data_IF_883294005687
#
_entry.id   IF_883294005687
#
_cell.length_a   1.000
_cell.length_b   1.000
_cell.length_c   1.000
_cell.angle_alpha   90.00
_cell.angle_beta   90.00
_cell.angle_gamma   90.00
#
_symmetry.space_group_name_H-M   'P 1'
#
loop_
_entity.id
_entity.type
_entity.pdbx_description
1 polymer ?
#
# COMPACT_ATOMS: atom_id res chain seq x y z
N UNK A 1 15.43 -23.21 -17.13
CA UNK A 1 15.21 -22.82 -15.74
C UNK A 1 13.78 -23.27 -15.40
N UNK A 2 13.53 -24.17 -14.76
CA UNK A 2 12.02 -24.96 -14.57
C UNK A 2 11.68 -23.88 -13.51
N UNK A 3 10.45 -23.06 -13.81
CA UNK A 3 9.93 -22.28 -13.43
C UNK A 3 9.33 -23.36 -11.71
N UNK A 4 9.67 -22.77 -11.00
CA UNK A 4 9.39 -23.67 -9.44
C UNK A 4 8.22 -23.13 -9.36
N UNK A 5 7.03 -23.89 -8.91
CA UNK A 5 6.12 -23.71 -8.47
C UNK A 5 6.26 -22.77 -6.95
N UNK A 6 5.07 -21.84 -6.92
CA UNK A 6 5.23 -20.65 -6.05
C UNK A 6 3.76 -21.20 -5.17
N UNK A 7 4.03 -21.76 -4.02
CA UNK A 7 2.87 -22.12 -3.11
C UNK A 7 2.20 -20.97 -2.21
N UNK A 8 1.15 -20.68 -2.19
CA UNK A 8 0.85 -19.88 -0.95
C UNK A 8 -0.16 -20.30 0.12
N UNK A 9 0.52 -20.19 1.46
CA UNK A 9 -0.10 -20.07 2.24
C UNK A 9 -0.74 -19.10 2.98
N UNK A 10 -1.99 -19.42 3.32
CA UNK A 10 -2.63 -18.18 4.26
C UNK A 10 -3.12 -18.43 6.08
N UNK A 11 -2.71 -17.62 6.87
CA UNK A 11 -2.90 -17.94 8.34
C UNK A 11 -2.66 -16.43 8.85
N UNK A 12 -3.98 -16.73 10.06
CA UNK A 12 -4.34 -15.81 10.89
C UNK A 12 -5.51 -14.81 10.08
N UNK A 13 -6.44 -15.24 9.07
CA UNK A 13 -7.25 -14.64 8.83
C UNK A 13 -8.36 -14.54 9.83
N UNK A 14 -8.94 -13.46 9.28
CA UNK A 14 -9.49 -12.33 9.80
C UNK A 14 -10.53 -11.30 8.92
N UNK A 15 -12.23 -11.59 9.09
CA UNK A 15 -12.91 -11.01 8.18
C UNK A 15 -13.27 -8.92 9.07
N UNK A 16 -12.75 -8.22 8.47
CA UNK A 16 -13.42 -7.31 9.36
C UNK A 16 -14.28 -6.44 8.32
N UNK A 17 -15.49 -6.32 9.15
CA UNK A 17 -16.76 -5.71 8.05
C UNK A 17 -16.67 -4.60 8.30
N UNK A 18 -15.78 -3.79 9.08
CA UNK A 18 -15.77 -2.47 9.32
C UNK A 18 -15.08 -1.67 8.66
N UNK A 19 -14.19 -2.34 7.50
CA UNK A 19 -13.84 -1.91 6.57
C UNK A 19 -14.11 -2.03 5.17
N UNK A 20 -14.63 -3.14 4.97
CA UNK A 20 -14.81 -3.96 4.25
C UNK A 20 -14.05 -5.09 3.97
N UNK A 21 -13.50 -5.29 4.25
CA UNK A 21 -12.09 -6.37 4.15
C UNK A 21 -11.64 -7.67 4.86
N UNK A 22 -10.61 -8.42 4.59
CA UNK A 22 -10.55 -9.55 4.75
C UNK A 22 -9.03 -9.17 5.01
N UNK A 23 -8.21 -9.75 5.93
CA UNK A 23 -6.64 -9.25 7.10
C UNK A 23 -6.57 -10.90 6.99
N UNK A 24 -5.17 -11.12 6.39
CA UNK A 24 -4.28 -12.48 6.19
C UNK A 24 -2.45 -12.19 6.76
N UNK A 25 -2.12 -13.30 7.28
CA UNK A 25 -0.58 -13.38 7.03
C UNK A 25 -0.52 -14.03 5.74
N UNK A 26 0.31 -13.82 4.87
CA UNK A 26 0.90 -14.92 3.61
C UNK A 26 2.31 -15.39 3.60
N UNK A 27 2.80 -16.59 4.21
CA UNK A 27 3.65 -16.91 3.88
C UNK A 27 4.09 -17.51 2.41
N UNK A 28 4.84 -17.08 1.38
CA UNK A 28 5.07 -17.65 0.48
C UNK A 28 6.15 -18.44 0.09
N UNK A 29 6.00 -19.96 -0.16
CA UNK A 29 6.96 -20.81 -0.31
C UNK A 29 7.22 -20.74 -2.07
N UNK A 30 8.31 -20.49 -2.51
CA UNK A 30 9.15 -20.51 -3.67
C UNK A 30 10.68 -20.77 -3.39
N UNK A 31 10.72 -22.69 -3.53
CA UNK A 31 11.96 -22.80 -3.24
C UNK A 31 13.05 -22.90 -4.39
N UNK A 32 13.60 -22.63 -4.26
CA UNK A 32 15.14 -22.32 -5.55
C UNK A 32 14.72 -21.52 -6.74
N UNK A 33 13.62 -20.82 -6.37
CA UNK A 33 12.95 -19.41 -7.16
C UNK A 33 13.89 -18.10 -6.26
N UNK A 34 14.13 -17.16 -6.60
CA UNK A 34 14.18 -16.15 -6.22
C UNK A 34 12.57 -15.56 -6.06
N UNK A 35 12.85 -14.15 -5.37
CA UNK A 35 11.92 -13.29 -5.01
C UNK A 35 10.45 -13.14 -5.67
N UNK A 36 9.20 -13.60 -4.80
CA UNK A 36 8.28 -13.38 -6.00
C UNK A 36 7.44 -12.19 -6.43
N UNK A 37 6.95 -11.32 -6.98
CA UNK A 37 7.08 -10.18 -7.30
C UNK A 37 5.58 -10.03 -6.64
N UNK A 38 5.27 -8.42 -6.21
CA UNK A 38 4.21 -8.11 -5.34
C UNK A 38 2.99 -8.33 -5.85
N UNK A 39 2.95 -8.21 -7.79
CA UNK A 39 1.90 -7.95 -8.37
C UNK A 39 1.38 -9.54 -8.74
N UNK A 40 2.59 -10.61 -8.95
CA UNK A 40 2.07 -11.72 -9.06
C UNK A 40 1.28 -12.79 -8.11
N UNK A 41 1.52 -11.96 -7.14
CA UNK A 41 0.75 -12.67 -5.50
C UNK A 41 -0.28 -11.99 -5.35
N UNK A 42 -0.80 -10.91 -6.17
CA UNK A 42 -1.86 -10.31 -6.39
C UNK A 42 -2.67 -11.19 -7.04
N UNK A 43 -2.47 -11.60 -7.85
CA UNK A 43 -2.97 -12.26 -9.06
C UNK A 43 -3.31 -13.33 -8.45
N UNK A 44 -2.43 -14.15 -7.99
CA UNK A 44 -2.08 -15.78 -7.51
C UNK A 44 -3.25 -15.90 -5.83
N UNK A 45 -3.56 -14.97 -5.27
CA UNK A 45 -4.30 -14.10 -3.77
C UNK A 45 -5.67 -14.28 -4.59
N UNK A 46 -6.00 -13.28 -5.81
CA UNK A 46 -6.95 -12.74 -6.35
C UNK A 46 -7.57 -14.08 -6.73
N UNK A 47 -6.91 -14.93 -7.51
CA UNK A 47 -7.23 -16.45 -8.01
C UNK A 47 -7.60 -17.43 -6.99
N UNK A 48 -7.26 -17.51 -5.54
CA UNK A 48 -7.62 -18.26 -4.68
C UNK A 48 -8.91 -18.04 -3.71
N UNK A 49 -9.00 -16.61 -4.22
CA UNK A 49 -9.84 -16.24 -3.33
C UNK A 49 -11.30 -15.39 -3.84
N UNK A 50 -10.96 -15.93 -5.36
CA UNK A 50 -11.98 -15.36 -6.06
C UNK A 50 -12.00 -14.04 -6.71
N UNK A 51 -11.71 -13.01 -6.42
CA UNK A 51 -11.67 -11.74 -6.21
C UNK A 51 -10.64 -11.08 -7.49
N UNK A 52 -10.99 -9.74 -7.73
CA UNK A 52 -9.90 -9.16 -8.39
C UNK A 52 -8.83 -8.51 -8.62
N UNK A 53 -7.78 -8.34 -9.22
CA UNK A 53 -6.32 -8.20 -8.67
C UNK A 53 -5.89 -7.08 -7.87
N UNK A 54 -7.61 -6.35 -8.42
CA UNK A 54 -7.07 -4.79 -8.01
C UNK A 54 -7.95 -4.50 -6.57
N UNK A 55 -9.21 -5.81 -6.02
CA UNK A 55 -9.33 -5.77 -4.91
C UNK A 55 -8.46 -6.10 -3.93
N UNK A 56 -7.02 -7.07 -4.17
CA UNK A 56 -5.95 -7.52 -3.00
C UNK A 56 -4.64 -6.40 -3.68
N UNK A 57 -4.42 -6.17 -1.90
CA UNK A 57 -3.46 -5.20 -1.71
C UNK A 57 -2.47 -5.86 -0.55
N UNK A 58 -0.42 -6.25 -0.70
CA UNK A 58 -0.15 -7.08 -0.58
C UNK A 58 1.04 -6.39 0.08
N UNK A 59 1.85 -6.21 1.30
CA UNK A 59 2.79 -5.30 1.98
C UNK A 59 3.54 -5.85 2.98
N UNK A 60 4.82 -5.31 3.28
CA UNK A 60 5.62 -6.30 4.38
C UNK A 60 6.12 -7.26 4.17
N UNK A 61 6.23 -7.77 2.85
CA UNK A 61 7.40 -9.10 2.61
C UNK A 61 8.68 -8.53 3.33
N UNK A 62 9.06 -10.27 3.83
CA UNK A 62 10.15 -10.33 4.17
C UNK A 62 10.85 -11.30 4.04
N UNK A 63 11.60 -12.27 3.73
CA UNK A 63 12.64 -13.06 2.78
C UNK A 63 13.01 -13.42 4.48
N UNK A 64 12.92 -15.09 4.65
CA UNK A 64 13.33 -15.11 5.70
C UNK A 64 14.96 -15.94 5.45
N UNK A 65 15.72 -16.28 5.99
CA UNK A 65 17.29 -16.14 5.72
C UNK A 65 17.69 -17.75 5.41
N UNK A 66 18.45 -18.02 4.46
CA UNK A 66 18.33 -19.01 4.04
C UNK A 66 17.36 -19.24 2.51
N UNK A 67 16.87 -18.28 2.08
CA UNK A 67 15.40 -18.50 1.30
C UNK A 67 14.39 -19.11 1.14
N UNK A 68 13.94 -19.32 0.23
CA UNK A 68 12.50 -20.36 -0.23
C UNK A 68 11.78 -20.04 0.51
N UNK A 69 11.42 -19.24 1.65
CA UNK A 69 10.22 -18.76 2.49
C UNK A 69 10.02 -16.99 2.02
N UNK A 70 9.42 -16.73 1.70
CA UNK A 70 8.90 -15.53 2.38
C UNK A 70 7.41 -15.18 3.21
N UNK A 71 7.35 -13.99 4.55
CA UNK A 71 6.42 -13.81 4.77
C UNK A 71 5.90 -12.15 4.88
N UNK A 72 4.87 -12.38 4.34
CA UNK A 72 4.10 -10.77 4.50
C UNK A 72 2.63 -11.00 4.96
N UNK A 73 2.26 -9.63 4.72
CA UNK A 73 0.64 -9.60 4.70
C UNK A 73 -0.16 -9.02 3.68
N UNK A 74 -1.68 -9.96 3.40
CA UNK A 74 -2.64 -9.06 2.52
C UNK A 74 -3.91 -9.01 3.02
N UNK A 75 -4.18 -7.62 2.23
CA UNK A 75 -5.71 -7.22 2.73
C UNK A 75 -6.38 -7.64 1.39
N UNK A 76 -7.79 -8.77 1.61
CA UNK A 76 -8.47 -8.68 0.18
C UNK A 76 -9.60 -7.51 0.76
N UNK A 77 -10.13 -6.75 -0.36
CA UNK A 77 -11.28 -5.68 0.59
C UNK A 77 -12.27 -6.51 -0.82
N UNK A 78 -13.58 -5.96 0.12
CA UNK A 78 -14.88 -6.39 -0.96
C UNK A 78 -14.91 -5.31 -2.20
N UNK A 79 -14.74 -4.19 -2.01
CA UNK A 79 -14.71 -3.38 -3.34
C UNK A 79 -13.02 -2.52 -3.89
N UNK A 80 -12.83 -2.17 -4.80
CA UNK A 80 -11.69 -1.12 -4.97
C UNK A 80 -12.51 -0.08 -4.11
N UNK A 81 -13.35 0.48 -4.74
CA UNK A 81 -13.73 1.71 -3.49
C UNK A 81 -13.56 2.01 -1.93
N UNK A 82 -13.64 0.45 -1.29
CA UNK A 82 -13.17 0.58 -0.12
C UNK A 82 -11.46 0.47 0.17
N UNK A 83 -11.02 0.04 -0.86
CA UNK A 83 -9.83 -0.17 -0.97
C UNK A 83 -8.99 1.13 -1.07
N UNK A 84 -9.36 2.22 -1.88
CA UNK A 84 -8.92 3.64 -2.51
C UNK A 84 -9.37 4.42 -0.93
N UNK A 85 -10.25 3.66 -0.09
CA UNK A 85 -11.09 4.62 1.48
C UNK A 85 -10.00 4.52 2.26
N UNK A 86 -9.31 3.04 2.30
CA UNK A 86 -9.19 2.82 3.62
C UNK A 86 -7.65 2.60 3.74
N UNK A 87 -7.12 2.40 2.54
CA UNK A 87 -5.76 1.80 2.26
C UNK A 87 -5.00 3.51 2.57
N UNK A 88 -3.52 3.65 2.70
CA UNK A 88 -3.11 4.68 3.12
C UNK A 88 -2.33 4.83 2.06
N UNK A 89 -2.25 6.39 1.68
CA UNK A 89 -1.69 6.75 0.27
C UNK A 89 -0.81 6.37 -0.21
N UNK A 90 0.17 6.05 0.23
CA UNK A 90 1.94 5.64 -0.30
C UNK A 90 1.76 4.34 -0.52
N UNK A 91 0.54 3.39 -0.44
CA UNK A 91 0.46 1.92 -0.98
C UNK A 91 -0.45 2.07 -2.39
N UNK A 92 -1.71 3.16 -2.35
CA UNK A 92 -1.81 3.32 -3.55
C UNK A 92 -1.26 3.95 -4.54
N UNK A 93 -0.45 4.96 -4.35
CA UNK A 93 0.45 5.15 -5.02
C UNK A 93 1.29 3.88 -5.90
N UNK A 94 1.94 3.21 -4.95
CA UNK A 94 2.98 1.93 -4.97
C UNK A 94 2.38 0.97 -6.24
N UNK A 95 0.82 1.06 -5.93
CA UNK A 95 -0.42 0.29 -7.35
C UNK A 95 -0.51 1.15 -8.13
N UNK A 96 -0.32 2.26 -8.29
CA UNK A 96 -0.90 3.37 -9.76
C UNK A 96 -2.22 3.70 -9.94
N UNK A 97 -2.92 3.24 -8.44
CA UNK A 97 -4.01 3.90 -8.42
C UNK A 97 -4.44 5.65 -7.63
N UNK A 98 -2.89 5.75 -7.80
CA UNK A 98 -3.68 7.30 -7.34
C UNK A 98 -1.62 7.88 -7.26
N UNK A 99 -2.05 9.59 -7.80
CA UNK A 99 -0.48 9.99 -8.09
C UNK A 99 0.17 10.70 -6.70
N UNK A 100 1.47 10.46 -7.11
CA UNK A 100 2.11 10.80 -5.88
C UNK A 100 2.27 12.52 -5.86
N UNK A 101 1.90 12.64 -4.01
CA UNK A 101 1.50 14.17 -3.81
C UNK A 101 2.42 14.16 -3.55
N UNK A 102 2.79 15.76 -5.08
CA UNK A 102 4.05 16.83 -4.48
C UNK A 102 3.82 17.86 -3.46
N UNK A 103 4.81 17.76 -2.58
CA UNK A 103 4.49 18.86 -1.62
C UNK A 103 6.26 19.58 -1.59
N UNK A 104 5.86 20.86 -1.33
CA UNK A 104 6.80 22.05 -0.91
C UNK A 104 7.47 21.47 0.55
N UNK A 105 8.81 21.48 0.64
CA UNK A 105 9.67 21.00 1.95
C UNK A 105 8.73 21.17 3.16
N UNK A 106 8.73 20.43 4.03
CA UNK A 106 8.34 20.28 5.37
C UNK A 106 8.60 21.78 5.82
N UNK A 107 10.23 22.16 5.75
CA UNK A 107 10.71 23.51 6.54
C UNK A 107 9.88 24.68 5.71
N UNK A 108 9.96 24.05 3.96
CA UNK A 108 9.29 25.85 3.30
C UNK A 108 7.76 26.03 3.59
N UNK A 109 6.76 25.01 4.03
CA UNK A 109 5.60 24.54 4.21
C UNK A 109 5.36 25.31 5.75
N UNK A 110 6.46 25.57 6.80
CA UNK A 110 6.22 26.05 8.33
C UNK A 110 6.69 27.45 8.18
N UNK A 111 7.70 27.21 7.74
CA UNK A 111 8.25 29.08 7.15
C UNK A 111 6.99 29.95 6.53
N UNK A 112 6.45 29.45 5.37
CA UNK A 112 5.63 30.53 4.49
C UNK A 112 4.34 30.69 5.91
N UNK A 113 4.46 29.51 6.53
CA UNK A 113 2.95 29.65 7.79
C UNK A 113 3.45 30.80 8.69
N UNK A 114 4.17 31.00 8.96
CA UNK A 114 4.98 31.85 10.05
C UNK A 114 5.05 32.73 9.41
N UNK A 115 5.49 33.08 8.46
CA UNK A 115 5.46 34.26 8.00
C UNK A 115 3.59 35.13 7.24
N UNK A 116 2.72 33.77 7.38
CA UNK A 116 1.62 34.15 7.03
C UNK A 116 0.37 34.83 8.21
N UNK A 117 1.51 34.73 8.88
CA UNK A 117 1.13 34.69 10.89
C UNK A 117 1.11 36.38 10.95
N UNK A 118 2.53 37.17 10.46
CA UNK A 118 2.43 38.33 10.58
C UNK A 118 1.58 39.61 10.22
N UNK A 119 1.01 38.67 8.81
CA UNK A 119 0.04 39.70 8.48
C UNK A 119 -1.48 39.62 8.71
N UNK A 120 -2.32 40.09 8.73
CA UNK A 120 -3.57 40.86 9.21
C UNK A 120 -4.51 41.09 8.13
N UNK A 121 -5.86 40.65 8.09
CA UNK A 121 -6.85 41.09 7.10
C UNK A 121 -6.57 40.82 5.68
N UNK A 122 -6.36 41.26 4.62
CA UNK A 122 -6.22 41.12 3.23
C UNK A 122 -5.06 41.28 3.05
N UNK A 123 -3.39 41.13 3.71
CA UNK A 123 -2.16 41.17 3.74
C UNK A 123 -2.25 39.55 3.81
N UNK A 124 -2.55 39.01 4.41
CA UNK A 124 -2.27 37.45 4.61
C UNK A 124 -2.61 36.74 3.44
N UNK A 125 -3.64 37.12 2.15
CA UNK A 125 -4.01 36.06 1.50
C UNK A 125 -3.00 37.12 0.46
N UNK A 126 -3.24 38.31 -0.04
CA UNK A 126 -2.34 38.98 -1.23
C UNK A 126 -1.09 39.46 -0.50
N UNK A 127 -0.05 38.97 0.17
CA UNK A 127 1.01 39.76 0.96
C UNK A 127 1.32 40.87 0.92
N UNK A 128 2.53 41.04 2.09
CA UNK A 128 2.69 42.36 2.64
C UNK A 128 2.88 43.15 1.42
N UNK A 129 1.51 44.76 0.74
CA UNK A 129 2.13 45.32 -0.10
C UNK A 129 3.98 45.69 -0.19
N UNK A 130 4.37 45.81 -1.35
CA UNK A 130 5.92 46.09 -1.03
C UNK A 130 6.09 47.66 -1.34
#
# INVERSE_FOLDING_TARGET
MSDSQVTLRTRKFIRNPLLGRRQMVVDVLHPNRANVSKDDLRQKLGELYKTKKDDVSVFGFKTHYGGGKSTGFALIYDSNEAMKKFEPHYRLVRYGMASKIEKASRQQRKQRKNRAKEHRGTAKTKGGKK
#
